data_IF_613047165537
#
_entry.id   IF_613047165537
#
_cell.length_a   1.000
_cell.length_b   1.000
_cell.length_c   1.000
_cell.angle_alpha   90.00
_cell.angle_beta   90.00
_cell.angle_gamma   90.00
#
_symmetry.space_group_name_H-M   'P 1'
#
loop_
_entity.id
_entity.type
_entity.pdbx_description
1 polymer ?
#
# COMPACT_ATOMS: atom_id res chain seq x y z
N UNK A 1 -22.41 66.86 -21.93
CA UNK A 1 -22.66 65.86 -23.31
C UNK A 1 -21.55 65.51 -23.68
N UNK A 2 -20.91 64.62 -23.37
CA UNK A 2 -20.17 64.10 -24.27
C UNK A 2 -19.65 62.76 -23.68
N UNK A 3 -19.29 61.13 -23.68
CA UNK A 3 -18.94 60.06 -23.85
C UNK A 3 -18.08 59.93 -24.29
N UNK A 4 -16.08 59.74 -23.85
CA UNK A 4 -14.98 59.10 -24.57
C UNK A 4 -15.17 57.98 -24.01
N UNK A 5 -15.47 57.04 -24.72
CA UNK A 5 -15.22 55.97 -24.63
C UNK A 5 -13.68 55.40 -24.63
N UNK A 6 -12.72 54.99 -23.98
CA UNK A 6 -11.00 54.47 -24.22
C UNK A 6 -11.28 52.96 -24.15
N UNK A 7 -11.07 52.47 -25.14
CA UNK A 7 -10.54 51.28 -25.15
C UNK A 7 -8.64 51.01 -25.12
N UNK A 8 -8.89 50.32 -23.85
CA UNK A 8 -7.42 49.72 -23.06
C UNK A 8 -7.13 48.62 -23.52
N UNK A 9 -6.05 48.37 -24.58
CA UNK A 9 -5.68 47.65 -24.96
C UNK A 9 -5.50 46.20 -24.10
N UNK A 10 -5.87 44.82 -24.71
CA UNK A 10 -4.49 43.46 -23.93
C UNK A 10 -4.09 43.22 -22.96
N UNK A 11 -5.16 42.14 -21.73
CA UNK A 11 -4.34 41.75 -20.88
C UNK A 11 -4.09 40.00 -21.68
N UNK A 12 -3.59 39.77 -22.34
CA UNK A 12 -3.52 38.26 -22.94
C UNK A 12 -3.56 37.56 -21.56
N UNK A 13 -4.35 35.93 -21.72
CA UNK A 13 -3.68 35.01 -21.75
C UNK A 13 -2.68 34.21 -19.74
N UNK A 14 -3.73 34.97 -19.09
CA UNK A 14 -3.11 34.75 -17.36
C UNK A 14 -4.22 34.22 -17.11
N UNK A 15 -4.80 33.06 -17.54
CA UNK A 15 -6.33 32.78 -16.94
C UNK A 15 -5.94 30.84 -16.86
N UNK A 16 -5.42 30.77 -17.62
CA UNK A 16 -5.17 29.34 -18.07
C UNK A 16 -5.15 28.74 -16.87
N UNK A 17 -6.00 28.12 -15.91
CA UNK A 17 -5.70 27.07 -14.78
C UNK A 17 -4.23 25.97 -14.70
N UNK A 18 -4.43 26.48 -14.03
CA UNK A 18 -3.09 25.93 -13.12
C UNK A 18 -4.00 24.43 -12.93
N UNK A 19 -3.77 23.48 -13.18
CA UNK A 19 -4.55 22.23 -12.78
C UNK A 19 -2.81 21.62 -12.11
N UNK A 20 -2.94 21.75 -10.75
CA UNK A 20 -2.22 21.05 -10.34
C UNK A 20 -2.36 19.50 -10.87
N UNK A 21 -1.56 18.42 -11.77
CA UNK A 21 -1.93 17.58 -12.46
C UNK A 21 -1.77 16.71 -11.34
N UNK A 22 -3.01 16.32 -10.63
CA UNK A 22 -2.83 15.21 -10.14
C UNK A 22 -2.55 13.97 -10.59
N UNK A 23 -1.26 13.93 -11.01
CA UNK A 23 -0.77 12.79 -11.00
C UNK A 23 -0.60 11.87 -9.57
N UNK A 24 -2.07 10.96 -10.15
CA UNK A 24 -1.93 10.13 -8.99
C UNK A 24 -0.54 9.13 -9.32
N UNK A 25 0.52 9.40 -8.65
CA UNK A 25 1.87 8.10 -8.65
C UNK A 25 1.03 7.44 -8.30
N UNK A 26 0.84 6.22 -9.07
CA UNK A 26 0.83 5.00 -8.94
C UNK A 26 1.42 4.41 -7.84
N UNK A 27 1.42 4.06 -6.45
CA UNK A 27 2.22 3.90 -5.45
C UNK A 27 3.40 3.14 -6.39
N UNK A 28 4.91 3.49 -6.49
CA UNK A 28 5.48 2.51 -7.34
C UNK A 28 5.91 1.63 -6.11
N UNK A 29 5.36 0.45 -6.49
CA UNK A 29 5.58 -0.66 -5.66
C UNK A 29 7.13 -0.74 -5.46
N UNK A 30 7.74 -0.40 -4.48
CA UNK A 30 8.95 -0.55 -3.99
C UNK A 30 8.87 -1.91 -3.92
N UNK A 31 9.49 -2.53 -4.82
CA UNK A 31 9.85 -4.02 -5.04
C UNK A 31 10.64 -4.45 -3.62
N UNK A 32 10.41 -5.06 -2.46
CA UNK A 32 10.99 -4.94 -1.13
C UNK A 32 12.49 -5.78 -1.28
N UNK A 33 13.58 -4.93 -1.22
CA UNK A 33 14.82 -4.59 -1.33
C UNK A 33 14.91 -6.49 -1.47
N UNK A 34 16.32 -6.97 -2.11
CA UNK A 34 16.59 -8.17 -1.99
C UNK A 34 17.53 -8.44 -1.14
N UNK A 35 17.47 -8.02 0.16
CA UNK A 35 18.05 -8.68 1.47
C UNK A 35 17.36 -9.35 2.44
N UNK A 36 16.30 -10.04 1.66
CA UNK A 36 15.40 -11.32 2.72
C UNK A 36 14.29 -10.41 3.87
N UNK A 37 13.33 -11.02 3.99
CA UNK A 37 12.38 -10.70 5.05
C UNK A 37 12.11 -11.61 6.04
N UNK A 38 11.70 -11.44 7.12
CA UNK A 38 11.19 -11.44 8.40
C UNK A 38 9.24 -11.30 8.55
N UNK A 39 8.57 -12.45 8.21
CA UNK A 39 7.53 -12.61 8.58
C UNK A 39 6.83 -13.11 9.57
N UNK A 40 6.27 -12.26 10.73
CA UNK A 40 5.95 -12.28 12.28
C UNK A 40 4.21 -12.46 12.12
N UNK A 41 3.43 -13.81 12.50
CA UNK A 41 2.06 -13.44 12.77
C UNK A 41 1.57 -13.03 14.30
N UNK A 42 1.10 -12.05 14.51
CA UNK A 42 0.84 -11.25 15.20
C UNK A 42 -0.55 -11.52 16.04
N UNK A 43 -0.77 -12.96 16.63
CA UNK A 43 -1.66 -13.61 17.04
C UNK A 43 -2.99 -12.52 17.26
N UNK A 44 -2.59 -11.93 18.20
CA UNK A 44 -3.90 -11.13 19.11
C UNK A 44 -3.91 -9.62 18.54
N UNK A 45 -3.23 -9.09 17.39
CA UNK A 45 -3.81 -8.03 16.88
C UNK A 45 -4.10 -8.60 15.04
N UNK A 46 -4.47 -9.80 14.75
CA UNK A 46 -5.10 -10.31 13.91
C UNK A 46 -4.24 -9.79 12.32
N UNK A 47 -2.96 -9.46 12.36
CA UNK A 47 -2.04 -8.89 11.64
C UNK A 47 -0.66 -9.82 11.48
N UNK A 48 0.02 -9.57 10.10
CA UNK A 48 1.06 -9.83 10.00
C UNK A 48 2.56 -8.64 10.52
N UNK A 49 3.51 -8.64 10.04
CA UNK A 49 4.55 -7.81 10.17
C UNK A 49 5.50 -8.49 9.56
N UNK A 50 6.02 -7.40 8.83
CA UNK A 50 7.30 -7.23 8.33
C UNK A 50 8.35 -6.99 8.59
N UNK A 51 9.71 -7.92 8.75
CA UNK A 51 10.67 -6.82 9.15
C UNK A 51 12.01 -7.38 8.21
N UNK A 52 12.86 -6.51 7.69
CA UNK A 52 13.97 -6.44 6.77
C UNK A 52 15.28 -6.78 7.81
N UNK A 53 15.56 -8.01 7.04
CA UNK A 53 16.71 -8.85 7.66
C UNK A 53 18.22 -8.37 7.98
N UNK A 54 18.40 -7.18 7.89
CA UNK A 54 19.81 -6.13 7.21
C UNK A 54 19.81 -5.19 8.32
N UNK A 55 18.72 -4.40 8.05
CA UNK A 55 18.12 -3.47 9.22
C UNK A 55 17.66 -3.70 10.55
N UNK A 56 16.74 -5.38 10.51
CA UNK A 56 16.05 -5.11 11.58
C UNK A 56 14.59 -4.24 12.06
N UNK A 57 13.96 -3.46 10.86
CA UNK A 57 13.39 -2.40 10.85
C UNK A 57 11.78 -2.87 10.03
N UNK A 58 11.15 -2.42 11.06
CA UNK A 58 9.57 -2.92 10.63
C UNK A 58 8.92 -1.96 8.88
N UNK A 59 9.14 -2.94 8.14
CA UNK A 59 8.76 -2.79 6.67
C UNK A 59 6.78 -2.38 6.68
N UNK A 60 6.66 -2.87 7.41
CA UNK A 60 5.03 -3.01 7.08
C UNK A 60 4.55 -3.95 8.34
N UNK A 61 2.76 -3.30 8.48
CA UNK A 61 2.08 -4.60 9.09
C UNK A 61 0.83 -4.28 8.31
N UNK A 62 0.40 -5.47 7.96
CA UNK A 62 -0.35 -5.84 7.48
C UNK A 62 -1.81 -6.82 7.81
N UNK A 63 -3.67 -6.28 7.89
CA UNK A 63 -4.36 -6.92 8.44
C UNK A 63 -4.75 -8.30 7.58
N UNK A 64 -4.88 -9.32 8.27
CA UNK A 64 -5.51 -10.73 7.62
C UNK A 64 -7.09 -9.92 7.11
N UNK A 65 -7.46 -10.56 6.16
CA UNK A 65 -8.20 -10.31 6.22
C UNK A 65 -10.02 -10.74 7.30
N UNK A 66 -10.65 -10.21 7.67
CA UNK A 66 -11.70 -10.40 8.38
C UNK A 66 -12.60 -11.36 7.90
N UNK A 67 -12.96 -12.68 8.78
CA UNK A 67 -13.38 -13.76 8.54
C UNK A 67 -14.75 -13.51 9.88
N UNK A 68 -15.80 -14.93 9.79
CA UNK A 68 -16.67 -14.81 10.88
C UNK A 68 -16.37 -13.87 12.53
N UNK A 69 -14.97 -14.19 12.51
CA UNK A 69 -14.43 -13.33 13.45
C UNK A 69 -12.89 -12.85 13.22
N UNK A 70 -12.65 -12.24 14.46
CA UNK A 70 -11.22 -11.43 14.67
C UNK A 70 -10.51 -12.31 14.00
N UNK A 71 -9.47 -12.29 12.95
CA UNK A 71 -8.37 -13.10 12.74
C UNK A 71 -7.18 -13.70 13.99
N UNK A 72 -7.13 -14.86 13.99
CA UNK A 72 -5.77 -15.27 14.86
C UNK A 72 -4.77 -15.58 13.96
N UNK A 73 -4.09 -15.01 13.32
CA UNK A 73 -2.52 -15.65 12.60
C UNK A 73 -1.86 -16.44 13.54
N UNK A 74 -1.60 -17.41 12.97
CA UNK A 74 -0.44 -18.28 13.66
C UNK A 74 -0.07 -19.49 12.06
N UNK A 75 1.29 -19.93 12.37
CA UNK A 75 1.97 -20.12 11.30
C UNK A 75 2.14 -19.69 10.11
N UNK A 76 3.57 -19.83 9.47
CA UNK A 76 3.76 -18.74 8.35
C UNK A 76 4.83 -19.59 7.44
N UNK A 77 4.96 -19.79 6.51
CA UNK A 77 5.42 -20.62 5.40
C UNK A 77 5.48 -19.67 4.42
N UNK A 78 6.65 -19.21 4.09
CA UNK A 78 7.18 -18.58 2.72
C UNK A 78 7.56 -19.88 1.19
N UNK A 79 7.12 -19.86 0.36
CA UNK A 79 7.06 -20.57 -0.57
C UNK A 79 8.08 -19.74 -1.50
N UNK A 80 9.08 -20.68 -2.19
CA UNK A 80 9.91 -19.69 -3.33
C UNK A 80 9.46 -19.78 -4.60
N UNK A 81 8.75 -21.12 -4.80
CA UNK A 81 7.66 -21.63 -6.03
C UNK A 81 7.15 -20.87 -6.60
N UNK A 82 6.25 -20.59 -5.72
CA UNK A 82 5.06 -19.18 -5.74
C UNK A 82 5.31 -18.25 -5.54
N UNK A 83 6.10 -17.92 -5.07
CA UNK A 83 6.51 -16.41 -4.22
C UNK A 83 5.29 -15.91 -3.65
N UNK A 84 4.58 -16.75 -2.60
CA UNK A 84 3.81 -16.62 -1.67
C UNK A 84 4.13 -17.01 -0.04
N UNK A 85 3.27 -15.82 0.82
CA UNK A 85 3.74 -16.44 2.07
C UNK A 85 2.00 -16.75 3.22
N UNK A 86 2.11 -17.45 3.19
CA UNK A 86 0.80 -19.18 3.61
C UNK A 86 1.00 -18.37 5.21
N UNK A 87 -0.54 -17.72 5.61
CA UNK A 87 -0.79 -17.72 7.06
C UNK A 87 -1.82 -18.48 7.60
N UNK A 88 -1.82 -19.42 8.65
CA UNK A 88 -2.68 -19.89 8.69
C UNK A 88 -3.66 -18.65 9.86
N UNK A 89 -4.89 -18.57 9.78
CA UNK A 89 -5.78 -18.06 10.18
C UNK A 89 -6.76 -19.08 11.19
N UNK A 90 -6.03 -18.88 12.47
CA UNK A 90 -7.06 -20.44 13.86
C UNK A 90 -8.48 -19.82 13.90
N UNK A 91 -9.08 -18.49 13.90
CA UNK A 91 -10.47 -18.16 14.23
C UNK A 91 -11.31 -18.38 13.22
N UNK A 92 -10.29 -18.94 11.90
CA UNK A 92 -11.78 -18.47 11.01
C UNK A 92 -11.51 -19.82 9.88
N UNK A 93 -10.99 -20.61 10.57
CA UNK A 93 -10.49 -22.30 10.00
C UNK A 93 -10.33 -22.10 8.55
N UNK A 94 -8.99 -20.70 8.37
CA UNK A 94 -8.40 -20.57 6.86
C UNK A 94 -6.64 -20.69 6.79
N UNK A 95 -6.65 -20.30 5.94
CA UNK A 95 -4.96 -20.04 5.29
C UNK A 95 -4.97 -19.37 4.58
N UNK A 96 -4.75 -18.05 5.35
CA UNK A 96 -4.12 -16.89 4.04
C UNK A 96 -3.51 -16.60 2.96
N UNK A 97 -3.21 -16.24 1.89
CA UNK A 97 -2.25 -16.15 1.13
C UNK A 97 -1.77 -14.73 0.80
N UNK A 98 -0.98 -14.77 1.04
CA UNK A 98 -0.29 -13.09 0.70
C UNK A 98 1.01 -13.44 -0.42
N UNK A 99 0.62 -12.45 -1.59
CA UNK A 99 1.98 -12.31 -2.55
C UNK A 99 3.23 -11.90 -1.43
N UNK A 100 4.30 -12.24 -2.16
CA UNK A 100 5.40 -12.06 -1.36
C UNK A 100 5.85 -10.60 -1.93
N UNK A 101 6.12 -9.79 -2.61
CA UNK A 101 6.23 -9.02 -3.09
C UNK A 101 5.62 -8.21 -2.39
N UNK A 102 4.72 -7.65 -2.14
CA UNK A 102 3.49 -6.67 -2.02
C UNK A 102 2.69 -6.95 -0.32
N UNK A 103 2.75 -8.13 0.18
CA UNK A 103 1.70 -8.63 0.85
C UNK A 103 0.69 -8.14 0.51
N UNK A 104 -0.09 -8.25 -0.50
CA UNK A 104 -1.59 -8.20 -1.14
C UNK A 104 -2.19 -9.47 -1.05
N UNK A 105 -3.29 -9.56 -0.48
CA UNK A 105 -4.08 -11.01 -0.28
C UNK A 105 -4.33 -11.13 -1.44
N UNK A 106 -4.36 -12.97 -1.88
CA UNK A 106 -4.24 -13.31 -3.63
C UNK A 106 -5.79 -14.19 -3.43
#
# INVERSE_FOLDING_TARGET
MKRATILLATFLLGLLMFLPGNTVQAAEHQGHGHGGEVVVANRASGTISVIDVRSNELIGTYDLPAGPNTPEPMYVVYSQRSDYVFVGDRANNQVVVFAADDYTVV
#
